data_IF_563340041660
#
_entry.id   IF_563340041660
#
_cell.length_a   1.000
_cell.length_b   1.000
_cell.length_c   1.000
_cell.angle_alpha   90.00
_cell.angle_beta   90.00
_cell.angle_gamma   90.00
#
_symmetry.space_group_name_H-M   'P 1'
#
loop_
_entity.id
_entity.type
_entity.pdbx_description
1 polymer ?
#
# COMPACT_ATOMS: atom_id res chain seq x y z
N UNK A 1 -8.30 17.06 -32.78
CA UNK A 1 -9.48 15.57 -32.62
C UNK A 1 -9.43 15.70 -31.51
N UNK A 2 -10.20 16.49 -30.39
CA UNK A 2 -10.31 16.33 -29.27
C UNK A 2 -12.42 16.35 -29.26
N UNK A 3 -12.54 15.27 -29.36
CA UNK A 3 -14.29 15.64 -29.25
C UNK A 3 -14.39 13.82 -28.15
N UNK A 4 -14.65 13.99 -27.08
CA UNK A 4 -15.04 13.08 -26.08
C UNK A 4 -15.22 13.66 -24.51
N UNK A 5 -16.06 14.65 -24.87
CA UNK A 5 -17.02 15.38 -24.00
C UNK A 5 -18.25 15.45 -24.29
N UNK A 6 -18.99 13.64 -24.56
CA UNK A 6 -20.25 13.68 -25.58
C UNK A 6 -21.27 14.52 -24.57
N UNK A 7 -22.18 15.84 -24.51
CA UNK A 7 -22.75 16.00 -23.78
C UNK A 7 -24.54 15.37 -23.87
N UNK A 8 -24.81 14.18 -23.55
CA UNK A 8 -26.00 13.35 -23.47
C UNK A 8 -25.86 12.52 -22.68
N UNK A 9 -25.96 12.76 -21.74
CA UNK A 9 -26.66 11.82 -20.58
C UNK A 9 -27.52 12.72 -20.01
N UNK A 10 -29.02 12.94 -20.19
CA UNK A 10 -29.89 13.23 -19.34
C UNK A 10 -29.94 12.97 -17.82
N UNK A 11 -29.39 13.56 -16.66
CA UNK A 11 -29.19 13.03 -15.22
C UNK A 11 -27.83 12.18 -15.10
N UNK A 12 -26.92 12.44 -15.25
CA UNK A 12 -25.69 11.40 -14.54
C UNK A 12 -25.53 12.22 -12.78
N UNK A 13 -26.07 11.94 -11.90
CA UNK A 13 -25.78 12.35 -10.83
C UNK A 13 -24.70 11.44 -10.55
N UNK A 14 -24.88 10.28 -11.19
CA UNK A 14 -23.22 9.29 -10.78
C UNK A 14 -22.75 9.16 -11.65
N UNK A 15 -21.38 9.37 -11.02
CA UNK A 15 -20.26 9.03 -12.29
C UNK A 15 -19.03 7.95 -11.17
N UNK A 16 -18.46 6.62 -12.10
CA UNK A 16 -17.74 5.68 -11.22
C UNK A 16 -16.73 5.68 -12.75
N UNK A 17 -15.26 5.90 -11.68
CA UNK A 17 -13.91 6.22 -12.22
C UNK A 17 -13.35 5.01 -11.81
N UNK A 18 -12.22 4.71 -12.33
CA UNK A 18 -11.41 3.75 -12.26
C UNK A 18 -10.06 4.30 -12.32
N UNK A 19 -9.45 4.23 -11.16
CA UNK A 19 -7.65 4.55 -10.95
C UNK A 19 -6.68 3.43 -11.36
N UNK A 20 -6.76 4.27 -12.72
CA UNK A 20 -4.68 3.77 -13.23
C UNK A 20 -3.56 4.44 -13.32
N UNK A 21 -2.88 4.03 -13.44
CA UNK A 21 -1.48 4.79 -13.77
C UNK A 21 -1.14 5.36 -14.68
N UNK A 22 -0.81 6.57 -14.54
CA UNK A 22 -0.54 7.30 -15.77
C UNK A 22 0.56 7.01 -16.75
N UNK A 23 1.81 6.15 -16.12
CA UNK A 23 2.42 5.80 -16.82
C UNK A 23 2.29 4.47 -17.43
N UNK A 24 1.72 3.81 -17.25
CA UNK A 24 1.08 2.45 -17.25
C UNK A 24 -0.14 2.13 -17.45
N UNK A 25 -1.10 2.58 -18.28
CA UNK A 25 -2.08 2.54 -18.43
C UNK A 25 -2.92 1.30 -18.10
N UNK A 26 -2.26 0.26 -18.06
CA UNK A 26 -2.19 -0.78 -18.16
C UNK A 26 -2.62 -1.72 -16.96
N UNK A 27 -1.75 -0.94 -15.90
CA UNK A 27 -1.73 -1.39 -14.60
C UNK A 27 -3.64 -0.74 -13.72
N UNK A 28 -4.07 -1.05 -14.26
CA UNK A 28 -5.81 -0.49 -13.14
C UNK A 28 -5.27 -1.40 -11.50
N UNK A 29 -5.73 -0.19 -10.98
CA UNK A 29 -6.04 -0.80 -9.56
C UNK A 29 -7.83 -1.24 -9.07
N UNK A 30 -7.76 -2.72 -9.28
CA UNK A 30 -9.04 -3.24 -9.70
C UNK A 30 -9.82 -3.19 -8.44
N UNK A 31 -8.88 -3.36 -7.24
CA UNK A 31 -9.61 -3.29 -5.25
C UNK A 31 -10.14 -1.66 -5.02
N UNK A 32 -10.06 -0.86 -5.87
CA UNK A 32 -10.13 0.61 -5.26
C UNK A 32 -10.92 1.25 -6.94
N UNK A 33 -12.44 1.49 -5.69
CA UNK A 33 -13.11 2.25 -7.07
C UNK A 33 -13.70 3.56 -6.69
N UNK A 34 -13.71 4.48 -7.81
CA UNK A 34 -14.37 5.99 -6.99
C UNK A 34 -14.97 5.98 -7.79
N UNK A 35 -16.47 6.66 -7.05
CA UNK A 35 -17.61 6.94 -7.50
C UNK A 35 -18.05 8.43 -6.87
N UNK A 36 -18.10 9.20 -7.70
CA UNK A 36 -19.06 10.78 -7.73
C UNK A 36 -20.44 10.84 -7.73
N UNK A 37 -20.77 11.42 -6.56
CA UNK A 37 -22.64 11.49 -6.54
C UNK A 37 -22.59 13.22 -6.60
N UNK A 38 -22.98 13.54 -8.04
CA UNK A 38 -23.18 14.97 -8.22
C UNK A 38 -25.02 15.50 -7.83
N UNK A 39 -25.12 15.70 -6.71
CA UNK A 39 -26.42 16.15 -6.13
C UNK A 39 -26.90 17.55 -7.03
N UNK A 40 -27.89 17.65 -7.18
CA UNK A 40 -28.60 18.42 -7.94
C UNK A 40 -28.78 19.74 -7.24
N UNK A 41 -28.35 21.00 -7.06
CA UNK A 41 -28.96 22.08 -6.15
C UNK A 41 -29.90 22.02 -5.59
N UNK A 42 -30.30 22.20 -4.60
CA UNK A 42 -31.51 22.03 -3.87
C UNK A 42 -32.39 23.64 -4.27
N UNK A 43 -33.30 23.57 -5.22
CA UNK A 43 -33.67 25.13 -5.04
C UNK A 43 -35.26 25.14 -4.95
N UNK A 44 -35.15 26.25 -3.40
CA UNK A 44 -36.40 26.14 -1.87
C UNK A 44 -37.40 27.36 -3.03
N UNK A 45 -38.56 27.15 -3.40
CA UNK A 45 -39.36 27.93 -3.54
C UNK A 45 -40.56 28.38 -2.56
N UNK A 46 -40.66 27.95 -1.51
CA UNK A 46 -41.77 28.58 -0.11
C UNK A 46 -40.49 28.52 1.06
N UNK A 47 -41.21 29.43 1.97
CA UNK A 47 -40.73 29.69 3.47
C UNK A 47 -40.53 28.09 4.04
N UNK A 48 -41.03 27.39 3.94
CA UNK A 48 -41.25 26.28 4.93
C UNK A 48 -39.85 24.95 4.33
N UNK A 49 -39.30 25.24 2.41
CA UNK A 49 -38.81 24.55 1.93
C UNK A 49 -36.90 25.29 2.18
N UNK A 50 -37.32 26.39 2.41
CA UNK A 50 -36.61 27.20 2.98
C UNK A 50 -35.91 26.78 4.31
N UNK A 51 -36.76 26.89 5.33
CA UNK A 51 -36.59 25.92 7.01
C UNK A 51 -36.42 24.68 6.47
N UNK A 52 -37.12 23.90 6.10
CA UNK A 52 -35.77 22.44 5.58
C UNK A 52 -34.63 22.52 5.29
N UNK A 53 -34.40 23.34 4.10
CA UNK A 53 -32.79 23.19 3.69
C UNK A 53 -32.04 24.00 4.98
N UNK A 54 -32.04 24.95 5.73
CA UNK A 54 -31.37 25.66 6.98
C UNK A 54 -31.46 24.06 8.00
N UNK A 55 -32.74 23.27 8.09
CA UNK A 55 -32.45 22.20 9.11
C UNK A 55 -31.64 20.59 8.53
N UNK A 56 -31.40 20.64 7.12
CA UNK A 56 -30.31 19.95 6.69
C UNK A 56 -28.25 20.03 6.80
N UNK A 57 -28.98 21.64 6.34
CA UNK A 57 -27.41 22.61 6.90
C UNK A 57 -27.15 21.80 8.00
N UNK A 58 -27.36 22.31 8.95
CA UNK A 58 -27.61 22.42 10.29
C UNK A 58 -27.18 20.81 10.91
N UNK A 59 -27.67 19.70 10.58
CA UNK A 59 -27.76 18.33 10.01
C UNK A 59 -26.58 17.63 10.07
N UNK A 60 -26.02 18.99 8.55
CA UNK A 60 -24.46 18.21 8.48
C UNK A 60 -23.40 18.80 8.40
N UNK A 61 -23.66 20.15 9.33
CA UNK A 61 -22.63 21.00 9.70
C UNK A 61 -22.88 20.75 11.28
N UNK A 62 -23.66 20.71 12.26
CA UNK A 62 -23.62 20.61 13.77
C UNK A 62 -23.13 19.55 14.34
N UNK A 63 -23.98 17.97 13.73
CA UNK A 63 -23.48 16.86 13.84
C UNK A 63 -22.44 16.17 13.15
N UNK A 64 -21.63 15.50 14.16
CA UNK A 64 -20.01 14.98 14.44
C UNK A 64 -20.16 13.58 15.02
N UNK A 65 -19.23 13.09 15.19
CA UNK A 65 -18.93 12.53 15.84
C UNK A 65 -18.63 12.37 17.63
N UNK A 66 -18.84 13.61 17.73
CA UNK A 66 -18.91 14.28 19.63
C UNK A 66 -20.11 14.05 19.93
N UNK A 67 -21.68 14.86 18.75
CA UNK A 67 -22.50 15.29 19.29
C UNK A 67 -23.19 14.20 20.19
N UNK A 68 -23.92 13.92 21.46
CA UNK A 68 -24.17 13.72 22.30
C UNK A 68 -26.11 13.46 22.60
N UNK A 69 -26.73 14.73 21.71
CA UNK A 69 -28.06 14.86 21.77
C UNK A 69 -28.12 16.52 20.65
N UNK A 70 -29.30 15.33 19.99
CA UNK A 70 -29.97 15.93 18.67
C UNK A 70 -30.98 17.19 19.29
N UNK A 71 -30.54 18.54 18.49
CA UNK A 71 -31.80 19.41 18.78
C UNK A 71 -33.40 18.84 18.51
N UNK A 72 -33.73 19.29 18.97
CA UNK A 72 -35.64 18.05 18.54
C UNK A 72 -36.08 18.94 17.53
N UNK A 73 -35.89 19.84 17.15
CA UNK A 73 -36.34 20.99 15.86
C UNK A 73 -35.74 20.00 14.83
N UNK A 74 -34.25 19.35 15.05
CA UNK A 74 -34.19 18.34 13.57
C UNK A 74 -35.31 17.16 13.63
N UNK A 75 -34.88 16.30 14.90
CA UNK A 75 -36.18 15.18 15.25
C UNK A 75 -37.18 15.30 14.62
N UNK A 76 -38.09 16.70 15.00
CA UNK A 76 -39.53 16.92 13.90
C UNK A 76 -39.33 16.37 12.72
N UNK A 77 -38.01 16.63 12.10
CA UNK A 77 -38.04 16.31 10.23
C UNK A 77 -37.92 14.69 10.32
N UNK A 78 -39.39 13.68 10.03
CA UNK A 78 -38.75 12.41 9.51
C UNK A 78 -38.06 12.22 9.36
N UNK A 79 -36.85 12.55 7.90
CA UNK A 79 -36.19 12.30 6.89
C UNK A 79 -34.74 12.84 7.88
N UNK A 80 -34.66 13.76 8.62
CA UNK A 80 -33.65 14.40 9.40
C UNK A 80 -33.54 13.15 10.23
N UNK A 81 -34.25 12.74 10.85
CA UNK A 81 -34.98 12.06 12.42
C UNK A 81 -33.93 10.62 11.66
N UNK A 82 -34.54 10.20 10.40
CA UNK A 82 -33.84 8.77 10.08
C UNK A 82 -32.34 8.93 9.55
N UNK A 83 -31.86 9.67 8.90
CA UNK A 83 -30.29 10.27 8.63
C UNK A 83 -29.59 9.91 9.52
N UNK A 84 -30.33 10.92 11.46
CA UNK A 84 -29.48 11.03 12.44
C UNK A 84 -29.54 9.03 12.88
N UNK A 85 -30.26 8.38 12.78
CA UNK A 85 -30.36 6.73 13.43
C UNK A 85 -29.24 6.22 12.52
N UNK A 86 -29.08 6.42 11.21
CA UNK A 86 -28.31 6.05 9.90
C UNK A 86 -26.93 6.08 10.64
N UNK A 87 -26.78 7.80 11.03
CA UNK A 87 -25.09 8.23 11.14
C UNK A 87 -24.52 7.35 12.34
N UNK A 88 -25.83 7.27 13.66
CA UNK A 88 -25.75 6.64 14.93
C UNK A 88 -25.36 5.10 14.87
N UNK A 89 -25.60 4.92 13.97
CA UNK A 89 -25.61 3.27 13.28
C UNK A 89 -24.28 3.20 12.69
N UNK A 90 -23.56 3.78 11.79
CA UNK A 90 -22.21 4.16 11.48
C UNK A 90 -21.56 4.51 11.95
N UNK A 91 -21.75 5.30 12.81
CA UNK A 91 -20.26 5.45 14.33
C UNK A 91 -20.37 4.59 14.77
N UNK A 92 -18.57 4.33 14.44
CA UNK A 92 -18.43 3.29 15.80
C UNK A 92 -18.05 4.09 17.02
N UNK A 93 -18.53 3.55 18.41
CA UNK A 93 -17.63 3.62 19.68
C UNK A 93 -16.27 4.03 19.28
N UNK A 94 -15.66 4.64 20.53
CA UNK A 94 -14.52 5.16 20.82
C UNK A 94 -13.76 3.78 20.94
N UNK A 95 -14.41 2.75 21.54
CA UNK A 95 -13.82 1.40 21.74
C UNK A 95 -13.89 0.51 20.67
N UNK A 96 -14.67 0.59 19.53
CA UNK A 96 -14.34 0.40 18.41
C UNK A 96 -13.74 0.66 17.80
N UNK A 97 -13.56 2.10 17.19
CA UNK A 97 -12.41 2.49 16.89
C UNK A 97 -10.74 1.92 17.33
N UNK A 98 -10.76 2.51 18.85
CA UNK A 98 -9.94 1.95 19.07
C UNK A 98 -9.67 0.28 18.46
N UNK A 99 -10.40 -0.78 18.75
CA UNK A 99 -10.18 -1.80 18.31
C UNK A 99 -10.01 -2.14 16.57
N UNK A 100 -10.30 -1.32 15.88
CA UNK A 100 -10.18 -1.03 14.47
C UNK A 100 -8.73 -0.77 14.00
N UNK A 101 -8.33 0.43 14.99
CA UNK A 101 -6.54 0.69 14.85
C UNK A 101 -5.64 -0.67 15.48
N UNK A 102 -6.09 -1.27 16.60
CA UNK A 102 -5.00 -2.19 16.64
C UNK A 102 -5.38 -3.48 16.00
N UNK A 103 -6.43 -3.46 15.12
CA UNK A 103 -6.63 -4.84 14.68
C UNK A 103 -5.80 -4.59 13.27
N UNK A 104 -5.68 -3.29 12.57
CA UNK A 104 -4.92 -3.03 11.42
C UNK A 104 -3.50 -2.68 11.85
N UNK A 105 -2.80 -2.35 12.90
CA UNK A 105 -1.71 -2.82 13.11
C UNK A 105 -1.27 -3.96 13.51
N UNK A 106 -1.95 -4.83 14.05
CA UNK A 106 -1.73 -6.22 14.24
C UNK A 106 -1.44 -6.78 12.21
N UNK A 107 -2.86 -6.49 11.65
CA UNK A 107 -2.49 -7.11 10.13
C UNK A 107 -1.10 -6.64 9.27
N UNK A 108 -0.49 -4.80 10.01
CA UNK A 108 0.36 -4.39 9.26
C UNK A 108 1.38 -4.98 9.42
N UNK A 109 1.48 -5.41 10.96
CA UNK A 109 2.90 -5.74 11.43
C UNK A 109 2.86 -7.30 11.20
N UNK A 110 2.16 -8.24 11.16
CA UNK A 110 2.10 -9.42 11.08
C UNK A 110 2.57 -9.78 9.23
N UNK A 111 2.04 -8.69 8.28
CA UNK A 111 2.95 -8.36 6.62
C UNK A 111 4.21 -8.32 6.82
N UNK A 112 4.91 -7.31 7.65
CA UNK A 112 5.67 -7.29 7.52
C UNK A 112 6.77 -7.96 8.03
N UNK A 113 6.67 -8.62 9.23
CA UNK A 113 7.32 -10.28 9.60
C UNK A 113 7.04 -11.24 8.79
N UNK A 114 6.04 -11.68 7.88
CA UNK A 114 6.05 -12.24 6.78
C UNK A 114 7.13 -12.06 5.88
N UNK A 115 7.17 -10.25 5.40
CA UNK A 115 8.12 -10.41 4.65
C UNK A 115 9.47 -10.00 4.85
N UNK A 116 10.01 -9.90 5.83
CA UNK A 116 11.19 -9.86 6.67
C UNK A 116 11.63 -11.39 6.53
N UNK A 117 10.62 -12.44 7.34
CA UNK A 117 11.08 -13.87 7.24
C UNK A 117 10.72 -14.39 5.88
N UNK A 118 10.48 -14.16 4.76
CA UNK A 118 10.65 -14.62 3.33
C UNK A 118 12.07 -13.88 3.07
N UNK A 119 12.50 -12.63 3.08
CA UNK A 119 13.88 -12.53 2.60
C UNK A 119 14.85 -12.35 3.55
N UNK A 120 14.73 -13.07 4.38
CA UNK A 120 15.80 -13.71 5.64
C UNK A 120 15.91 -15.52 4.97
N UNK A 121 14.75 -16.12 4.69
CA UNK A 121 14.86 -17.33 3.95
C UNK A 121 15.45 -17.38 2.34
N UNK A 122 15.42 -16.49 1.57
CA UNK A 122 15.93 -15.65 0.69
C UNK A 122 16.90 -15.67 0.30
N UNK A 123 17.45 -15.18 1.70
CA UNK A 123 19.28 -14.18 1.51
C UNK A 123 19.76 -15.94 2.02
N UNK A 124 19.46 -16.88 3.00
CA UNK A 124 20.13 -18.22 3.53
C UNK A 124 19.99 -18.95 2.16
N UNK A 125 19.11 -19.39 1.45
CA UNK A 125 19.04 -20.19 0.26
C UNK A 125 20.00 -20.04 -0.78
N UNK A 126 20.01 -18.36 -0.88
CA UNK A 126 21.31 -18.11 -1.78
C UNK A 126 22.84 -18.17 -0.78
N UNK A 127 23.13 -18.22 -0.30
CA UNK A 127 24.09 -18.04 0.47
C UNK A 127 24.81 -19.64 0.73
N UNK A 128 23.80 -20.51 0.98
CA UNK A 128 23.74 -22.21 0.70
C UNK A 128 24.32 -22.37 -0.49
N UNK A 129 23.42 -22.01 -1.54
CA UNK A 129 23.45 -21.73 -3.05
C UNK A 129 24.69 -21.89 -3.35
N UNK A 130 24.90 -20.49 -3.32
CA UNK A 130 26.68 -20.07 -3.19
C UNK A 130 27.85 -20.79 -3.22
N UNK A 131 28.09 -21.36 -1.63
CA UNK A 131 28.38 -22.07 -0.63
C UNK A 131 28.65 -23.41 -1.71
N UNK A 132 27.85 -23.88 -2.36
CA UNK A 132 27.35 -25.57 -2.99
C UNK A 132 28.07 -25.09 -4.11
N UNK A 133 27.93 -24.06 -5.07
CA UNK A 133 28.54 -23.53 -6.60
C UNK A 133 30.22 -23.47 -6.23
N UNK A 134 30.35 -22.58 -5.35
CA UNK A 134 31.98 -22.11 -4.59
C UNK A 134 32.91 -23.72 -4.94
N UNK A 135 31.89 -24.59 -3.76
CA UNK A 135 33.12 -25.57 -3.92
C UNK A 135 32.66 -26.95 -4.52
N UNK A 136 31.41 -26.55 -5.68
CA UNK A 136 32.06 -27.66 -6.76
C UNK A 136 32.71 -27.04 -7.68
N UNK A 137 32.98 -25.24 -8.12
CA UNK A 137 33.63 -25.04 -9.22
C UNK A 137 35.18 -25.18 -8.87
N UNK A 138 35.56 -24.94 -7.65
CA UNK A 138 37.10 -24.44 -6.95
C UNK A 138 37.19 -25.87 -5.99
N UNK A 139 36.72 -26.82 -6.10
CA UNK A 139 36.60 -28.36 -5.00
C UNK A 139 38.16 -28.75 -5.38
N UNK A 140 39.13 -28.76 -5.71
CA UNK A 140 40.28 -28.96 -6.01
C UNK A 140 41.72 -27.89 -5.62
N UNK A 141 40.92 -26.94 -5.70
CA UNK A 141 41.56 -25.84 -4.77
C UNK A 141 41.60 -24.77 -3.92
N UNK A 142 40.71 -25.33 -3.02
CA UNK A 142 40.37 -25.13 -2.01
C UNK A 142 40.91 -25.77 -0.74
N UNK A 143 41.39 -25.06 0.04
CA UNK A 143 42.27 -25.37 1.71
C UNK A 143 41.13 -25.23 2.50
N UNK A 144 41.27 -26.11 3.57
CA UNK A 144 40.60 -25.75 4.78
C UNK A 144 40.06 -24.36 5.39
N UNK A 145 41.61 -23.25 5.02
CA UNK A 145 41.18 -22.00 5.27
C UNK A 145 40.81 -21.39 4.39
N UNK A 146 40.18 -21.79 3.23
CA UNK A 146 40.04 -20.80 2.36
C UNK A 146 38.15 -21.33 2.29
N UNK A 147 37.86 -22.20 2.79
CA UNK A 147 36.71 -22.91 3.20
C UNK A 147 36.02 -22.05 4.41
N UNK A 148 36.68 -22.21 5.04
CA UNK A 148 36.32 -20.96 6.64
C UNK A 148 36.10 -19.69 5.86
N UNK A 149 36.91 -19.23 4.91
CA UNK A 149 36.84 -17.31 4.55
C UNK A 149 35.76 -17.69 3.63
N UNK A 150 34.91 -18.35 2.99
CA UNK A 150 34.21 -18.24 1.79
C UNK A 150 32.67 -18.32 3.08
N UNK A 151 32.65 -19.46 3.94
CA UNK A 151 31.67 -19.45 4.73
C UNK A 151 31.77 -17.95 5.43
N UNK A 152 32.66 -17.36 6.27
CA UNK A 152 32.72 -16.09 6.68
C UNK A 152 32.25 -14.87 5.76
N UNK A 153 32.72 -15.03 4.88
CA UNK A 153 32.57 -13.82 4.11
C UNK A 153 31.32 -13.59 3.21
N UNK A 154 30.33 -14.83 3.03
CA UNK A 154 28.96 -15.05 2.86
C UNK A 154 27.99 -15.20 3.93
N UNK A 155 28.36 -15.25 5.07
CA UNK A 155 27.74 -14.48 6.11
C UNK A 155 27.46 -13.55 6.45
N UNK A 156 28.63 -12.74 6.31
CA UNK A 156 28.68 -11.06 6.43
C UNK A 156 28.12 -10.48 4.90
N UNK A 157 27.46 -11.05 4.38
CA UNK A 157 27.58 -10.15 2.41
C UNK A 157 25.95 -10.13 2.81
N UNK A 158 25.73 -8.62 2.53
CA UNK A 158 24.08 -8.45 1.92
C UNK A 158 23.63 -8.92 1.00
N UNK A 159 21.89 -9.40 0.91
CA UNK A 159 21.70 -10.06 0.03
C UNK A 159 21.50 -9.49 -1.41
N UNK A 160 22.24 -8.48 -1.60
CA UNK A 160 22.61 -8.07 -3.29
C UNK A 160 23.83 -8.41 -3.04
N UNK A 161 24.85 -8.53 -2.34
CA UNK A 161 26.12 -9.17 -2.78
C UNK A 161 25.83 -10.42 -3.09
N UNK A 162 24.84 -11.35 -2.35
CA UNK A 162 24.87 -12.85 -2.57
C UNK A 162 23.81 -12.88 -3.96
N UNK A 163 23.51 -12.11 -4.25
CA UNK A 163 22.67 -12.10 -5.45
C UNK A 163 23.60 -12.07 -6.65
N UNK A 164 24.73 -10.97 -6.48
CA UNK A 164 25.41 -10.63 -7.47
C UNK A 164 26.71 -11.65 -7.81
N UNK A 165 27.00 -12.41 -6.50
CA UNK A 165 28.35 -13.52 -6.55
C UNK A 165 27.63 -15.20 -7.06
N UNK A 166 26.19 -14.73 -6.69
CA UNK A 166 25.56 -16.16 -7.59
C UNK A 166 25.38 -16.23 -8.60
N UNK A 167 25.46 -15.03 -9.45
CA UNK A 167 25.46 -14.65 -10.94
C UNK A 167 27.17 -14.59 -11.43
N UNK A 168 27.72 -14.31 -10.46
CA UNK A 168 29.01 -13.94 -11.29
C UNK A 168 30.07 -15.48 -11.11
N UNK A 169 29.53 -16.39 -9.86
CA UNK A 169 30.29 -17.46 -9.55
C UNK A 169 30.68 -18.67 -10.53
N UNK A 170 29.89 -18.72 -12.16
CA UNK A 170 30.22 -19.32 -12.86
C UNK A 170 31.16 -18.79 -14.16
N UNK A 171 31.59 -17.32 -13.78
CA UNK A 171 32.51 -16.42 -14.74
C UNK A 171 33.71 -16.59 -13.96
N UNK A 172 33.76 -16.40 -12.67
CA UNK A 172 34.74 -16.19 -11.54
C UNK A 172 36.25 -17.64 -12.02
N UNK A 173 37.23 -16.56 -12.12
CA UNK A 173 38.60 -17.36 -12.58
C UNK A 173 39.31 -17.91 -10.92
N UNK A 174 38.92 -17.13 -9.88
CA UNK A 174 39.33 -17.53 -8.79
C UNK A 174 38.64 -16.75 -7.48
N UNK A 175 38.44 -17.37 -5.91
CA UNK A 175 38.14 -16.69 -5.33
C UNK A 175 37.79 -15.17 -4.55
N UNK A 176 39.10 -14.66 -5.47
CA UNK A 176 39.35 -13.58 -5.19
C UNK A 176 39.02 -12.63 -6.10
N UNK A 177 38.37 -13.17 -7.45
CA UNK A 177 38.11 -12.77 -8.32
C UNK A 177 36.78 -12.50 -8.48
N UNK A 178 36.11 -13.42 -7.59
CA UNK A 178 34.62 -13.42 -7.29
C UNK A 178 33.95 -12.39 -6.30
N UNK A 179 34.73 -12.35 -5.19
CA UNK A 179 34.57 -11.51 -4.09
C UNK A 179 34.95 -9.86 -4.88
N UNK A 180 35.67 -9.71 -5.11
CA UNK A 180 36.54 -8.45 -5.73
C UNK A 180 35.56 -7.49 -6.91
N UNK A 181 34.90 -8.78 -7.60
CA UNK A 181 34.16 -8.05 -9.06
C UNK A 181 32.90 -7.11 -8.24
N UNK A 182 32.52 -7.56 -7.50
CA UNK A 182 31.34 -6.74 -6.39
C UNK A 182 31.40 -5.09 -6.09
N UNK A 183 33.09 -5.10 -5.74
CA UNK A 183 33.15 -4.11 -5.03
C UNK A 183 33.76 -2.87 -5.99
N UNK A 184 34.49 -3.88 -7.34
CA UNK A 184 34.43 -2.91 -8.69
C UNK A 184 33.04 -2.10 -9.34
N UNK A 185 32.07 -2.75 -9.15
CA UNK A 185 30.87 -2.20 -9.38
C UNK A 185 30.20 -1.44 -8.55
N UNK A 186 30.76 -1.67 -7.61
CA UNK A 186 29.78 -0.30 -6.34
C UNK A 186 30.24 0.96 -6.69
N UNK A 187 31.74 0.67 -6.87
CA UNK A 187 32.67 2.36 -7.44
C UNK A 187 32.18 2.87 -8.50
N UNK A 188 31.88 2.32 -9.15
CA UNK A 188 31.50 2.69 -10.88
C UNK A 188 30.11 3.51 -11.13
N UNK A 189 28.85 3.05 -10.16
CA UNK A 189 27.59 2.97 -9.73
C UNK A 189 27.45 4.19 -8.83
N UNK A 190 28.46 5.10 -8.05
CA UNK A 190 28.18 6.57 -7.81
C UNK A 190 28.63 7.69 -8.36
N UNK A 191 29.04 7.24 -9.60
CA UNK A 191 29.32 8.51 -10.48
C UNK A 191 27.87 8.97 -11.59
N UNK A 192 26.86 9.20 -10.45
CA UNK A 192 25.72 9.76 -11.20
C UNK A 192 25.41 11.64 -10.17
#
# INVERSE_FOLDING_TARGET
MSRYLDPKADNDWYHHYKIVNVQKPVAEIKDLQLIFVELPKFKTKNYNQKKLQILWLRFMSELDQTTTAVASELLAVPEIKEAVSITEQAAYSPAELDAYDRFWDAVSTEKTLKAGAYAEGKAEGKAETLIQMIKRKFNKSLSKEDEIYVVTKIQQASAEQLTQWVDDVLDAMTLDDLFKMFEKRSSEGESF
#
